data_IF_682050960225
#
_entry.id   IF_682050960225
#
_cell.length_a   1.000
_cell.length_b   1.000
_cell.length_c   1.000
_cell.angle_alpha   90.00
_cell.angle_beta   90.00
_cell.angle_gamma   90.00
#
_symmetry.space_group_name_H-M   'P 1'
#
loop_
_entity.id
_entity.type
_entity.pdbx_description
1 polymer ?
#
# COMPACT_ATOMS: atom_id res chain seq x y z
N UNK A 1 -8.34 89.15 2.96
CA UNK A 1 -10.01 89.02 2.99
C UNK A 1 -10.02 87.64 3.05
N UNK A 2 -10.67 87.47 4.90
CA UNK A 2 -11.32 86.59 4.72
C UNK A 2 -12.29 85.61 4.53
N UNK A 3 -12.07 84.46 5.16
CA UNK A 3 -12.84 83.24 5.20
C UNK A 3 -13.15 82.28 3.83
N UNK A 4 -13.38 80.82 4.14
CA UNK A 4 -14.10 80.49 5.21
C UNK A 4 -13.41 78.71 5.13
N UNK A 5 -13.14 77.96 6.49
CA UNK A 5 -13.21 76.86 6.67
C UNK A 5 -14.03 75.55 6.02
N UNK A 6 -13.23 74.35 5.68
CA UNK A 6 -14.15 73.16 5.25
C UNK A 6 -13.03 72.43 5.76
N UNK A 7 -13.04 71.40 7.18
CA UNK A 7 -12.91 70.42 7.71
C UNK A 7 -13.67 69.85 7.19
N UNK A 8 -13.36 68.54 6.30
CA UNK A 8 -13.49 66.76 6.13
C UNK A 8 -12.46 65.99 6.45
N UNK A 9 -13.72 65.14 7.64
CA UNK A 9 -12.74 64.27 8.45
C UNK A 9 -12.39 62.95 6.90
N UNK A 10 -11.09 62.68 6.74
CA UNK A 10 -10.71 61.24 6.42
C UNK A 10 -10.97 60.78 7.41
N UNK A 11 -11.67 59.53 7.70
CA UNK A 11 -11.83 58.74 8.87
C UNK A 11 -11.07 57.29 8.25
N UNK A 12 -9.57 57.21 8.21
CA UNK A 12 -9.00 56.01 7.91
C UNK A 12 -9.30 55.22 8.55
N UNK A 13 -11.08 54.24 9.09
CA UNK A 13 -11.13 52.98 9.57
C UNK A 13 -10.06 52.07 8.36
N UNK A 14 -8.72 52.29 9.40
CA UNK A 14 -8.08 50.86 9.41
C UNK A 14 -8.73 49.55 9.57
N UNK A 15 -9.70 48.70 8.75
CA UNK A 15 -9.63 47.49 8.47
C UNK A 15 -8.68 46.99 8.65
N UNK A 16 -8.24 46.67 10.30
CA UNK A 16 -7.77 45.02 10.22
C UNK A 16 -8.25 44.10 9.99
N UNK A 17 -7.77 43.32 8.74
CA UNK A 17 -8.60 42.29 8.38
C UNK A 17 -7.18 41.45 9.64
N UNK A 18 -8.22 41.84 10.74
CA UNK A 18 -7.38 40.12 11.46
C UNK A 18 -8.42 39.26 10.80
N UNK A 19 -7.39 38.64 9.95
CA UNK A 19 -8.10 37.11 9.26
C UNK A 19 -8.23 36.26 10.50
N UNK A 20 -9.74 36.27 10.94
CA UNK A 20 -10.58 35.30 11.38
C UNK A 20 -9.97 34.20 10.69
N UNK A 21 -8.92 33.45 11.80
CA UNK A 21 -8.77 31.94 12.14
C UNK A 21 -10.03 31.96 12.78
N UNK A 22 -10.44 30.90 12.91
CA UNK A 22 -11.56 30.05 13.52
C UNK A 22 -10.79 29.21 14.22
N UNK A 23 -10.62 29.80 15.13
CA UNK A 23 -9.61 29.30 16.40
C UNK A 23 -10.36 29.38 17.52
N UNK A 24 -11.39 28.72 17.42
CA UNK A 24 -11.90 28.20 18.20
C UNK A 24 -11.70 27.27 19.81
N UNK A 25 -10.45 27.82 20.16
CA UNK A 25 -9.69 26.58 21.08
C UNK A 25 -8.75 27.22 21.74
N UNK A 26 -8.72 28.84 22.20
CA UNK A 26 -8.42 29.38 23.66
C UNK A 26 -9.58 28.97 24.68
N UNK A 27 -10.15 27.69 25.16
CA UNK A 27 -10.47 27.05 26.25
C UNK A 27 -9.84 26.57 26.43
N UNK A 28 -8.66 26.82 27.31
CA UNK A 28 -7.63 25.97 28.02
C UNK A 28 -8.77 24.88 28.93
N UNK A 29 -9.07 23.61 28.80
CA UNK A 29 -9.90 22.97 30.02
C UNK A 29 -10.72 21.86 29.14
N UNK A 30 -11.72 22.49 28.28
CA UNK A 30 -12.50 21.21 28.17
C UNK A 30 -11.97 20.20 26.95
N UNK A 31 -11.81 19.30 27.84
CA UNK A 31 -11.57 17.82 26.98
C UNK A 31 -12.36 17.72 26.12
N UNK A 32 -12.38 17.11 24.67
CA UNK A 32 -13.33 16.92 24.05
C UNK A 32 -13.89 15.49 24.53
N UNK A 33 -15.12 15.78 24.87
CA UNK A 33 -15.58 14.20 25.06
C UNK A 33 -16.35 13.94 23.93
N UNK A 34 -16.18 13.44 22.76
CA UNK A 34 -16.70 12.76 21.86
C UNK A 34 -16.34 11.75 21.08
N UNK A 35 -16.70 10.83 19.87
CA UNK A 35 -15.69 10.16 19.34
C UNK A 35 -15.01 10.75 18.55
N UNK A 36 -13.39 10.47 19.31
CA UNK A 36 -12.36 10.63 18.39
C UNK A 36 -12.13 9.76 17.09
N UNK A 37 -11.56 10.25 16.01
CA UNK A 37 -10.76 9.78 14.59
C UNK A 37 -9.74 8.88 15.06
N UNK A 38 -9.10 9.48 15.64
CA UNK A 38 -7.15 9.11 16.11
C UNK A 38 -6.67 9.81 15.17
N UNK A 39 -6.90 10.65 14.64
CA UNK A 39 -5.74 11.62 14.16
C UNK A 39 -5.64 13.28 15.04
N UNK A 40 -6.80 13.69 15.70
CA UNK A 40 -6.31 14.66 16.66
C UNK A 40 -4.88 14.85 16.76
N UNK A 41 -4.65 15.81 16.76
CA UNK A 41 -3.05 16.52 16.55
C UNK A 41 -2.45 16.33 15.66
N UNK A 42 -2.86 15.47 14.66
CA UNK A 42 -2.32 14.56 13.32
C UNK A 42 -2.82 15.10 11.87
N UNK A 43 -3.43 16.24 11.64
CA UNK A 43 -4.15 16.53 10.46
C UNK A 43 -3.70 16.98 9.39
N UNK A 44 -2.40 17.99 9.77
CA UNK A 44 -1.72 17.96 8.49
C UNK A 44 -1.06 16.69 7.74
N UNK A 45 -0.86 15.85 8.62
CA UNK A 45 -0.41 14.31 7.86
C UNK A 45 -1.60 13.59 7.46
N UNK A 46 -2.90 13.81 8.00
CA UNK A 46 -4.10 12.70 7.23
C UNK A 46 -4.17 13.85 5.99
N UNK A 47 -4.57 15.51 5.80
CA UNK A 47 -4.58 16.30 4.88
C UNK A 47 -3.67 15.62 3.78
N UNK A 48 -2.27 15.29 3.64
CA UNK A 48 -1.56 15.65 2.89
C UNK A 48 -1.58 14.07 2.47
N UNK A 49 -1.82 13.10 3.40
CA UNK A 49 -2.08 11.77 2.65
C UNK A 49 -3.32 11.83 1.89
N UNK A 50 -4.41 12.52 2.10
CA UNK A 50 -5.53 12.62 1.16
C UNK A 50 -5.36 13.18 -0.12
N UNK A 51 -5.02 13.99 -0.46
CA UNK A 51 -4.38 14.91 -1.22
C UNK A 51 -3.21 14.40 -2.37
N UNK A 52 -2.69 13.19 -1.63
CA UNK A 52 -1.76 12.01 -2.55
C UNK A 52 -2.49 11.21 -3.41
N UNK A 53 -3.66 10.35 -2.24
CA UNK A 53 -5.07 9.60 -2.93
C UNK A 53 -5.34 10.74 -4.02
N UNK A 54 -5.77 11.84 -3.64
CA UNK A 54 -7.16 12.41 -4.48
C UNK A 54 -6.45 13.31 -5.77
N UNK A 55 -4.98 13.31 -5.85
CA UNK A 55 -4.48 13.63 -7.01
C UNK A 55 -4.10 12.53 -7.71
N UNK A 56 -3.58 11.18 -7.13
CA UNK A 56 -3.47 9.37 -7.91
C UNK A 56 -4.86 9.86 -8.65
N UNK A 57 -6.23 9.39 -8.08
CA UNK A 57 -7.59 8.97 -8.72
C UNK A 57 -7.84 9.77 -9.62
N UNK A 58 -7.83 10.84 -9.63
CA UNK A 58 -8.11 12.45 -10.61
C UNK A 58 -7.15 12.43 -12.07
N UNK A 59 -6.38 11.53 -11.86
CA UNK A 59 -6.11 11.32 -13.05
C UNK A 59 -6.62 10.82 -13.85
N UNK A 60 -7.35 10.58 -14.83
CA UNK A 60 -8.64 9.78 -15.92
C UNK A 60 -7.94 9.66 -17.15
N UNK A 61 -6.97 9.98 -17.65
CA UNK A 61 -6.12 10.23 -18.96
C UNK A 61 -4.66 9.93 -19.04
N UNK A 62 -3.92 8.98 -19.50
CA UNK A 62 -4.47 8.27 -20.67
C UNK A 62 -5.32 6.71 -20.42
N UNK A 63 -5.84 7.10 -19.15
CA UNK A 63 -6.75 5.68 -18.26
C UNK A 63 -6.96 5.96 -16.65
N UNK A 64 -7.70 5.51 -16.16
CA UNK A 64 -8.38 5.71 -14.89
C UNK A 64 -6.68 4.97 -13.96
N UNK A 65 -6.09 5.95 -13.26
CA UNK A 65 -5.50 5.48 -12.32
C UNK A 65 -5.69 5.31 -11.20
N UNK A 66 -4.82 3.91 -10.55
CA UNK A 66 -5.56 3.93 -9.23
C UNK A 66 -4.24 4.24 -8.31
N UNK A 67 -4.30 4.42 -6.38
CA UNK A 67 -3.48 4.81 -5.85
C UNK A 67 -1.94 3.98 -5.53
N UNK A 68 -1.74 2.47 -5.78
CA UNK A 68 -0.79 1.91 -6.09
C UNK A 68 -0.15 1.79 -7.79
N UNK A 69 -0.33 2.25 -8.64
CA UNK A 69 -0.15 2.20 -9.72
C UNK A 69 1.04 1.95 -9.72
N UNK A 70 2.17 3.14 -9.43
CA UNK A 70 3.71 3.76 -9.53
C UNK A 70 4.14 2.68 -9.01
N UNK A 71 3.51 1.71 -7.71
CA UNK A 71 4.65 0.53 -7.30
C UNK A 71 4.25 -1.10 -7.94
N UNK A 72 3.08 -0.60 -8.80
CA UNK A 72 2.96 -1.69 -9.54
C UNK A 72 3.33 -1.51 -10.95
N UNK A 73 4.05 -0.41 -11.62
CA UNK A 73 4.52 -0.27 -12.19
C UNK A 73 6.28 -0.46 -11.90
N UNK A 74 6.90 -0.09 -11.39
CA UNK A 74 8.06 -0.81 -10.47
C UNK A 74 8.36 -2.19 -10.25
N UNK A 75 7.31 -2.96 -10.24
CA UNK A 75 7.32 -4.25 -9.74
C UNK A 75 7.26 -5.29 -11.55
N UNK A 76 6.36 -4.10 -12.41
CA UNK A 76 6.24 -4.86 -13.39
C UNK A 76 7.73 -4.41 -14.88
N UNK A 77 8.24 -3.43 -14.24
CA UNK A 77 9.26 -3.32 -14.75
C UNK A 77 10.52 -4.16 -14.87
N UNK A 78 10.49 -4.45 -12.96
CA UNK A 78 11.16 -4.98 -13.07
C UNK A 78 11.00 -6.67 -12.67
N UNK A 79 10.32 -7.28 -13.10
CA UNK A 79 9.79 -8.32 -13.59
C UNK A 79 10.14 -8.33 -15.58
N UNK A 80 9.59 -7.39 -15.95
CA UNK A 80 10.33 -7.48 -17.40
C UNK A 80 11.65 -7.61 -17.44
N UNK A 81 12.31 -7.18 -17.07
CA UNK A 81 14.10 -7.01 -17.10
C UNK A 81 14.47 -7.73 -16.38
N UNK A 82 13.91 -8.62 -15.37
CA UNK A 82 14.46 -10.10 -14.92
C UNK A 82 14.15 -10.86 -16.43
N UNK A 83 13.14 -10.79 -16.78
CA UNK A 83 12.33 -11.56 -17.89
C UNK A 83 13.47 -11.65 -18.71
N UNK A 84 13.62 -10.32 -19.17
CA UNK A 84 14.52 -10.55 -20.78
C UNK A 84 15.74 -10.25 -20.77
N UNK A 85 15.86 -10.75 -19.69
CA UNK A 85 17.69 -11.04 -18.79
C UNK A 85 17.82 -12.77 -18.76
N UNK A 86 17.12 -13.40 -18.38
CA UNK A 86 17.01 -14.80 -17.74
C UNK A 86 16.97 -14.78 -16.25
N UNK A 87 16.73 -13.98 -15.68
CA UNK A 87 17.14 -13.60 -14.78
C UNK A 87 16.08 -13.76 -13.83
N UNK A 88 15.12 -13.92 -13.45
CA UNK A 88 14.14 -14.43 -12.80
C UNK A 88 14.34 -15.14 -11.92
N UNK A 89 15.10 -15.95 -11.76
CA UNK A 89 15.53 -16.93 -10.34
C UNK A 89 16.49 -16.34 -9.56
N UNK A 90 17.55 -15.50 -10.05
CA UNK A 90 18.09 -14.50 -9.18
C UNK A 90 17.33 -13.53 -8.69
N UNK A 91 16.17 -12.77 -9.17
CA UNK A 91 15.43 -11.64 -8.95
C UNK A 91 14.57 -12.73 -7.73
N UNK A 92 14.30 -13.50 -7.89
CA UNK A 92 13.48 -13.91 -6.27
C UNK A 92 14.24 -14.51 -5.13
N UNK A 93 15.47 -14.88 -5.56
CA UNK A 93 16.78 -15.50 -4.68
C UNK A 93 17.24 -13.75 -3.65
N UNK A 94 17.64 -12.94 -4.58
CA UNK A 94 18.04 -11.67 -3.72
C UNK A 94 16.35 -11.11 -3.51
N UNK A 95 15.67 -11.36 -3.65
CA UNK A 95 14.26 -10.70 -2.74
C UNK A 95 14.50 -11.31 -1.50
N UNK A 96 14.45 -12.83 -1.52
CA UNK A 96 14.34 -13.91 -0.49
C UNK A 96 15.35 -13.55 0.45
N UNK A 97 16.77 -13.03 0.21
CA UNK A 97 17.74 -12.36 1.32
C UNK A 97 17.58 -11.19 1.70
N UNK A 98 17.00 -10.29 0.92
CA UNK A 98 16.70 -9.11 1.59
C UNK A 98 16.00 -9.25 2.37
N UNK A 99 14.35 -10.07 2.23
CA UNK A 99 13.49 -9.76 3.53
C UNK A 99 13.80 -11.19 4.26
N UNK A 100 15.19 -11.92 4.45
CA UNK A 100 15.32 -12.73 5.44
C UNK A 100 15.15 -12.58 6.72
N UNK A 101 15.90 -11.79 7.31
CA UNK A 101 15.47 -11.29 8.82
C UNK A 101 14.23 -11.46 9.24
N UNK A 102 13.23 -10.82 8.22
CA UNK A 102 12.11 -10.77 8.58
C UNK A 102 11.01 -12.09 8.81
N UNK A 103 11.75 -13.07 7.40
CA UNK A 103 11.11 -14.30 7.35
C UNK A 103 11.58 -15.21 8.76
N UNK A 104 12.63 -15.18 9.10
CA UNK A 104 13.18 -15.66 9.96
C UNK A 104 12.47 -15.15 11.43
N UNK A 105 12.16 -14.29 11.79
CA UNK A 105 11.37 -13.90 12.64
C UNK A 105 10.27 -13.74 12.83
N UNK A 106 9.13 -14.20 11.44
CA UNK A 106 7.96 -15.36 11.46
C UNK A 106 7.92 -16.38 11.72
N UNK A 107 9.52 -17.25 10.89
CA UNK A 107 9.60 -18.70 11.37
C UNK A 107 9.85 -18.72 13.19
N UNK A 108 10.38 -17.99 13.37
CA UNK A 108 10.40 -18.12 15.43
C UNK A 108 9.37 -17.89 16.03
N UNK A 109 8.64 -16.89 15.68
CA UNK A 109 6.79 -16.36 16.09
C UNK A 109 6.18 -17.93 15.80
N UNK A 110 6.21 -18.48 14.34
CA UNK A 110 5.25 -19.99 14.35
C UNK A 110 5.87 -20.91 15.24
N UNK A 111 6.89 -20.97 15.31
CA UNK A 111 7.24 -22.25 15.76
C UNK A 111 7.08 -21.95 17.57
N UNK A 112 6.80 -21.02 18.00
CA UNK A 112 6.85 -20.44 19.44
C UNK A 112 5.27 -20.90 19.50
N UNK A 113 4.35 -20.86 18.62
CA UNK A 113 3.11 -20.31 19.08
C UNK A 113 2.24 -21.94 18.01
N UNK A 114 2.75 -22.30 17.55
CA UNK A 114 1.98 -23.11 16.48
C UNK A 114 0.69 -22.66 15.73
N UNK A 115 0.78 -21.62 15.43
CA UNK A 115 -0.89 -20.95 15.18
C UNK A 115 -0.01 -20.46 13.77
N UNK A 116 -1.14 -21.34 12.51
CA UNK A 116 -0.69 -20.42 10.96
C UNK A 116 -1.04 -19.14 10.96
N UNK A 117 -2.15 -18.42 11.17
CA UNK A 117 -2.43 -17.32 11.14
C UNK A 117 -1.12 -16.26 11.24
N UNK A 118 -0.36 -16.63 12.47
CA UNK A 118 1.17 -16.02 12.90
C UNK A 118 2.20 -16.05 11.68
N UNK A 119 1.92 -16.97 10.51
CA UNK A 119 2.85 -16.71 9.16
C UNK A 119 1.91 -15.67 8.39
N UNK A 120 0.78 -15.87 8.20
CA UNK A 120 0.09 -14.76 7.15
C UNK A 120 -0.23 -13.59 7.78
N UNK A 121 0.25 -13.19 9.25
CA UNK A 121 -0.01 -11.75 9.44
C UNK A 121 1.76 -11.36 9.41
N UNK A 122 2.36 -12.10 9.65
CA UNK A 122 4.04 -12.25 9.28
C UNK A 122 4.78 -11.92 7.61
N UNK A 123 4.15 -12.65 6.89
CA UNK A 123 4.25 -12.80 5.85
C UNK A 123 3.74 -11.81 4.58
N UNK A 124 2.39 -11.56 5.14
CA UNK A 124 1.59 -10.56 4.55
C UNK A 124 0.68 -9.06 5.39
N UNK A 125 0.79 -9.47 6.59
CA UNK A 125 -0.07 -7.95 7.01
C UNK A 125 0.34 -6.97 7.55
N UNK A 126 1.90 -7.51 8.71
CA UNK A 126 2.43 -6.68 9.45
C UNK A 126 3.28 -5.29 8.76
N UNK A 127 3.80 -5.96 7.15
CA UNK A 127 4.21 -5.05 6.12
C UNK A 127 2.87 -4.20 5.84
N UNK A 128 3.19 -2.92 6.85
CA UNK A 128 1.57 -1.83 6.09
C UNK A 128 1.77 -1.61 4.58
N UNK A 129 3.36 -2.28 3.96
CA UNK A 129 3.30 -2.13 2.66
C UNK A 129 2.01 -3.20 1.74
N UNK A 130 1.59 -4.18 1.92
CA UNK A 130 0.93 -5.05 1.85
C UNK A 130 -0.38 -4.13 1.21
N UNK A 131 -0.82 -3.07 2.49
CA UNK A 131 -2.01 -2.44 2.17
C UNK A 131 -1.91 -1.48 1.10
N UNK A 132 -0.39 -1.30 0.87
CA UNK A 132 0.15 -0.15 -0.29
C UNK A 132 0.32 -0.76 -2.10
N UNK A 133 -0.35 -2.21 -2.20
CA UNK A 133 -0.11 -2.97 -3.26
C UNK A 133 -1.72 -3.45 -3.64
N UNK A 134 -2.15 -4.32 -2.45
CA UNK A 134 -3.47 -4.72 -2.37
C UNK A 134 -4.51 -4.06 -1.59
N UNK A 135 -5.51 -3.25 -2.16
CA UNK A 135 -6.32 -2.39 -2.06
C UNK A 135 -7.21 -2.86 -0.78
N UNK A 136 -7.65 -4.10 -0.78
CA UNK A 136 -8.50 -4.97 -0.08
C UNK A 136 -8.16 -6.10 0.08
N UNK A 137 -7.67 -6.63 1.49
CA UNK A 137 -7.46 -8.19 1.58
C UNK A 137 -8.55 -8.86 2.74
N UNK A 138 -9.14 -9.82 2.44
CA UNK A 138 -9.90 -10.79 2.44
C UNK A 138 -9.11 -11.34 3.81
N UNK A 139 -9.22 -11.54 5.14
CA UNK A 139 -8.60 -12.17 6.13
C UNK A 139 -9.37 -13.58 6.93
N UNK A 140 -8.89 -14.69 6.68
CA UNK A 140 -9.38 -15.53 7.16
C UNK A 140 -8.24 -16.79 8.38
N UNK A 141 -8.31 -17.74 8.47
CA UNK A 141 -7.20 -18.08 9.80
C UNK A 141 -6.20 -19.04 8.74
N UNK A 142 -5.19 -18.41 8.96
CA UNK A 142 -4.13 -19.00 8.02
C UNK A 142 -4.27 -18.61 6.98
N UNK A 143 -5.30 -17.91 5.93
CA UNK A 143 -5.58 -17.85 4.79
C UNK A 143 -5.53 -16.20 4.27
N UNK A 144 -5.13 -15.62 2.87
CA UNK A 144 -5.58 -14.26 2.52
C UNK A 144 -5.50 -14.11 1.21
N UNK A 145 -6.77 -13.53 0.87
CA UNK A 145 -7.12 -13.18 -0.41
C UNK A 145 -7.86 -12.30 -1.10
N UNK A 146 -6.99 -11.41 -2.81
CA UNK A 146 -7.27 -10.17 -2.81
C UNK A 146 -7.31 -9.97 -4.12
N UNK A 147 -7.47 -9.07 -4.73
CA UNK A 147 -7.67 -8.78 -6.44
C UNK A 147 -6.42 -9.16 -6.25
N UNK A 148 -6.20 -9.34 -7.78
CA UNK A 148 -4.84 -9.18 -8.55
C UNK A 148 -4.84 -7.81 -8.57
N UNK A 149 -3.67 -6.71 -8.04
CA UNK A 149 -3.15 -5.30 -8.86
C UNK A 149 -2.65 -5.07 -10.22
N UNK A 150 -2.71 -5.88 -10.81
CA UNK A 150 -1.81 -6.25 -11.90
C UNK A 150 -2.50 -5.77 -12.95
N UNK A 151 -3.58 -5.93 -13.54
CA UNK A 151 -4.37 -6.26 -14.76
C UNK A 151 -4.37 -5.07 -15.47
N UNK A 152 -5.27 -3.89 -14.51
CA UNK A 152 -5.22 -2.99 -15.16
C UNK A 152 -4.08 -2.39 -15.92
N UNK A 153 -2.74 -2.04 -14.96
CA UNK A 153 -1.63 -1.31 -15.34
C UNK A 153 -0.82 -1.88 -16.74
N UNK A 154 -1.10 -3.38 -16.47
CA UNK A 154 -0.05 -4.48 -17.20
C UNK A 154 -1.11 -4.28 -18.52
N UNK A 155 -2.60 -4.12 -18.95
CA UNK A 155 -3.15 -3.82 -20.23
C UNK A 155 -3.00 -2.36 -20.52
N UNK A 156 -2.51 -1.28 -20.19
CA UNK A 156 -2.57 -0.13 -20.24
C UNK A 156 -0.89 -0.15 -20.62
N UNK A 157 0.37 -1.13 -20.05
CA UNK A 157 1.47 -0.34 -20.29
C UNK A 157 1.85 -1.41 -21.82
N UNK A 158 1.40 -2.76 -21.55
CA UNK A 158 1.17 -3.74 -23.05
C UNK A 158 0.82 -3.43 -24.53
N UNK A 159 0.10 -2.13 -24.31
CA UNK A 159 -0.96 -1.56 -25.19
C UNK A 159 0.33 -0.73 -25.81
N UNK A 160 1.00 0.43 -25.27
CA UNK A 160 2.00 0.70 -25.08
C UNK A 160 3.52 0.52 -25.81
N UNK A 161 3.63 -0.39 -25.30
CA UNK A 161 4.67 -1.36 -25.90
C UNK A 161 5.83 -1.51 -24.47
N UNK A 162 5.44 -0.94 -23.40
CA UNK A 162 6.41 -0.89 -22.19
C UNK A 162 7.10 -2.22 -21.94
N UNK A 163 5.87 -2.98 -21.91
CA UNK A 163 5.91 -4.76 -21.58
C UNK A 163 5.63 -5.69 -22.43
N UNK A 164 5.40 -6.78 -22.47
CA UNK A 164 5.30 -7.91 -22.85
C UNK A 164 4.53 -8.99 -21.88
N UNK A 165 4.80 -9.19 -20.58
CA UNK A 165 4.15 -10.12 -20.00
C UNK A 165 2.81 -10.06 -19.99
N UNK A 166 2.47 -11.57 -19.63
CA UNK A 166 0.64 -11.60 -19.35
C UNK A 166 0.88 -11.47 -17.85
N UNK A 167 -0.74 -11.19 -17.48
CA UNK A 167 -1.14 -11.44 -15.68
C UNK A 167 -0.53 -12.92 -15.26
N UNK A 168 -1.24 -13.57 -15.96
CA UNK A 168 -0.22 -14.91 -15.74
C UNK A 168 0.96 -15.05 -15.54
N UNK A 169 1.95 -14.81 -16.14
CA UNK A 169 3.50 -14.78 -16.05
C UNK A 169 3.62 -14.11 -14.75
N UNK A 170 2.81 -12.92 -14.16
CA UNK A 170 3.21 -12.22 -13.11
C UNK A 170 2.49 -12.86 -11.79
N UNK A 171 1.85 -13.04 -11.59
CA UNK A 171 1.31 -14.21 -11.19
C UNK A 171 2.66 -15.62 -10.79
N UNK A 172 2.29 -15.80 -12.14
CA UNK A 172 3.38 -17.47 -11.66
C UNK A 172 5.00 -16.99 -10.79
N UNK A 173 5.48 -15.91 -11.36
CA UNK A 173 7.04 -15.49 -10.67
C UNK A 173 6.20 -14.26 -9.45
N UNK A 174 5.70 -13.57 -9.18
CA UNK A 174 5.41 -12.64 -8.18
C UNK A 174 4.75 -12.65 -6.78
N UNK A 175 3.63 -14.14 -7.71
CA UNK A 175 3.03 -14.54 -6.54
C UNK A 175 3.33 -15.81 -6.16
N UNK A 176 3.18 -16.54 -7.17
CA UNK A 176 3.68 -18.13 -6.52
C UNK A 176 4.77 -18.49 -6.39
N UNK A 177 5.97 -18.34 -7.23
CA UNK A 177 7.80 -18.68 -7.03
C UNK A 177 7.78 -17.70 -5.67
N UNK A 178 7.71 -16.02 -5.70
CA UNK A 178 7.96 -15.30 -4.55
C UNK A 178 7.74 -15.68 -3.03
N UNK A 179 6.33 -16.09 -3.16
CA UNK A 179 5.63 -16.69 -1.40
C UNK A 179 6.09 -17.98 -1.67
N UNK A 180 6.31 -19.19 -1.92
CA UNK A 180 6.80 -20.70 -2.05
C UNK A 180 8.38 -20.18 -1.62
N UNK A 181 9.49 -19.41 -1.90
CA UNK A 181 10.38 -19.36 -1.59
C UNK A 181 10.25 -18.89 -0.12
N UNK A 182 9.58 -17.98 -0.08
CA UNK A 182 9.32 -17.35 1.71
C UNK A 182 8.63 -18.80 2.53
N UNK A 183 8.14 -19.04 1.98
CA UNK A 183 7.59 -20.11 2.62
C UNK A 183 8.56 -21.18 3.12
N UNK A 184 9.76 -21.73 2.09
CA UNK A 184 10.50 -22.29 2.43
C UNK A 184 12.23 -21.93 3.60
N UNK A 185 12.05 -20.80 3.92
CA UNK A 185 12.29 -20.08 4.34
C UNK A 185 11.69 -20.12 5.98
N UNK A 186 10.14 -20.15 6.16
CA UNK A 186 9.82 -19.97 7.30
C UNK A 186 9.66 -21.49 7.92
N UNK A 187 9.70 -22.39 6.86
CA UNK A 187 9.32 -24.11 6.90
C UNK A 187 7.96 -24.48 6.91
N UNK A 188 6.70 -23.64 6.20
CA UNK A 188 5.60 -24.13 5.97
C UNK A 188 5.28 -24.45 4.41
N UNK A 189 4.01 -25.11 3.88
CA UNK A 189 3.67 -25.22 2.83
C UNK A 189 2.67 -24.86 2.93
N UNK A 190 2.45 -24.06 1.62
CA UNK A 190 1.42 -22.78 1.16
C UNK A 190 0.55 -24.12 0.10
N UNK A 191 -1.22 -23.36 -0.09
CA UNK A 191 -1.66 -23.56 -1.09
C UNK A 191 -1.43 -21.97 -1.72
N UNK A 192 -1.56 -21.79 -2.84
CA UNK A 192 -1.77 -20.63 -3.66
C UNK A 192 -2.57 -20.89 -5.11
N UNK A 193 -3.34 -19.93 -4.93
CA UNK A 193 -4.43 -20.37 -6.25
C UNK A 193 -3.80 -20.32 -7.54
N UNK A 194 -4.33 -21.05 -8.50
CA UNK A 194 -4.16 -20.52 -9.84
C UNK A 194 -4.49 -19.39 -10.41
N UNK A 195 -4.14 -18.74 -11.54
CA UNK A 195 -4.12 -17.42 -12.02
C UNK A 195 -5.31 -17.54 -13.12
N UNK A 196 -6.91 -16.80 -12.78
CA UNK A 196 -8.17 -16.85 -13.42
C UNK A 196 -8.29 -15.43 -13.92
N UNK A 197 -9.51 -15.59 -14.85
CA UNK A 197 -9.70 -13.99 -15.78
C UNK A 197 -10.30 -12.90 -14.53
N UNK A 198 -10.62 -13.68 -13.73
CA UNK A 198 -11.08 -12.72 -12.35
C UNK A 198 -10.22 -11.67 -11.75
N UNK A 199 -9.18 -12.63 -11.94
CA UNK A 199 -7.98 -11.72 -11.29
C UNK A 199 -7.78 -12.27 -9.41
N UNK A 200 -8.70 -13.42 -8.72
CA UNK A 200 -8.57 -13.29 -7.78
C UNK A 200 -7.66 -14.19 -7.08
N UNK A 201 -6.58 -13.76 -6.24
CA UNK A 201 -5.78 -14.72 -5.51
C UNK A 201 -6.02 -14.91 -4.44
N UNK A 202 -6.29 -16.06 -3.51
CA UNK A 202 -5.68 -16.65 -2.57
C UNK A 202 -4.32 -17.18 -2.19
N UNK A 203 -4.00 -17.20 -0.88
CA UNK A 203 -2.65 -17.71 -0.58
C UNK A 203 -2.68 -18.56 0.70
N UNK A 204 -2.65 -19.83 1.03
CA UNK A 204 -3.66 -20.56 2.69
C UNK A 204 -2.08 -21.30 3.18
N UNK A 205 -1.66 -21.44 4.42
CA UNK A 205 -1.05 -22.08 5.01
C UNK A 205 -1.39 -23.42 5.15
N UNK A 206 -0.79 -24.90 5.06
CA UNK A 206 -1.56 -25.75 5.01
C UNK A 206 -1.04 -26.54 6.07
N UNK A 207 0.68 -26.10 6.57
CA UNK A 207 0.94 -26.70 8.09
C UNK A 207 2.60 -26.96 7.62
N UNK A 208 3.45 -27.02 8.72
CA UNK A 208 4.72 -27.44 8.71
C UNK A 208 4.80 -28.38 7.20
N UNK A 209 6.00 -27.85 6.91
CA UNK A 209 6.90 -28.59 5.53
C UNK A 209 7.33 -29.82 6.45
N UNK A 210 7.03 -30.83 5.83
CA UNK A 210 7.17 -32.34 5.98
C UNK A 210 8.43 -32.72 5.46
N UNK A 211 9.40 -32.90 5.97
CA UNK A 211 10.61 -33.06 5.81
C UNK A 211 10.40 -34.72 5.15
N UNK A 212 10.25 -35.68 4.41
CA UNK A 212 10.19 -36.95 4.07
C UNK A 212 11.88 -37.38 4.44
N UNK A 213 11.68 -37.81 5.42
CA UNK A 213 12.75 -39.11 6.44
C UNK A 213 13.48 -39.83 5.41
N UNK A 214 14.41 -39.06 4.58
CA UNK A 214 15.05 -40.14 3.50
C UNK A 214 16.03 -40.85 4.70
#
# INVERSE_FOLDING_TARGET
>A
MKRKVLIIALIFCGFGISSTYADSHAESGKKFVGATSGYEGREDRLGRSMAVVLKSLNETKPYQHDINDALVKMILTTLQFAKNNDMIEELIASDVEVVRPLLEKVRRNYLRTGKLDTVMVGMIDRTACAYQLFLEIEMKDGERSWQSPFGLILEHTVRLGQHDLTEKEVHDIWIKKRFHAYAEVIGVDLFISEWTEDGKVSIKVLGPTLVAQN
#
